data_IF_364526168497
#
_entry.id   IF_364526168497
#
_cell.length_a   1.000
_cell.length_b   1.000
_cell.length_c   1.000
_cell.angle_alpha   90.00
_cell.angle_beta   90.00
_cell.angle_gamma   90.00
#
_symmetry.space_group_name_H-M   'P 1'
#
loop_
_entity.id
_entity.type
_entity.pdbx_description
1 polymer ?
#
# COMPACT_ATOMS: atom_id res chain seq x y z
N UNK A 1 14.51 0.57 12.72
CA UNK A 1 13.19 -0.04 13.30
C UNK A 1 13.65 -1.62 12.98
N UNK A 2 13.25 -2.55 13.99
CA UNK A 2 12.61 -3.79 13.90
C UNK A 2 11.58 -4.06 13.84
N UNK A 3 10.68 -4.39 12.88
CA UNK A 3 9.54 -4.77 12.70
C UNK A 3 9.51 -6.46 12.39
N UNK A 4 8.49 -6.92 13.25
CA UNK A 4 8.48 -8.63 12.77
C UNK A 4 6.82 -8.81 12.60
N UNK A 5 6.79 -9.74 11.79
CA UNK A 5 5.31 -10.47 11.51
C UNK A 5 5.24 -11.28 12.18
N UNK A 6 3.53 -11.92 12.51
CA UNK A 6 2.99 -12.96 12.81
C UNK A 6 3.92 -14.34 12.64
N UNK A 7 4.66 -14.35 11.43
CA UNK A 7 5.18 -15.52 10.96
C UNK A 7 6.72 -15.58 11.32
N UNK A 8 7.30 -14.53 12.30
CA UNK A 8 8.26 -14.51 12.91
C UNK A 8 9.34 -13.28 11.40
N UNK A 9 9.11 -13.58 10.35
CA UNK A 9 9.71 -12.57 9.29
C UNK A 9 10.00 -11.38 9.18
N UNK A 10 10.72 -10.54 9.35
CA UNK A 10 11.04 -9.10 9.57
C UNK A 10 9.97 -8.24 8.06
N UNK A 11 10.01 -7.20 8.93
CA UNK A 11 9.34 -6.27 7.28
C UNK A 11 10.45 -6.29 6.18
N UNK A 12 11.14 -5.72 7.04
CA UNK A 12 12.86 -5.47 5.64
C UNK A 12 12.87 -6.45 4.60
N UNK A 13 12.84 -8.26 5.68
CA UNK A 13 13.24 -9.03 4.65
C UNK A 13 11.76 -9.82 4.08
N UNK A 14 10.18 -9.21 4.48
CA UNK A 14 9.74 -9.18 3.18
C UNK A 14 9.69 -8.35 2.21
N UNK A 15 9.65 -7.16 2.58
CA UNK A 15 9.79 -6.05 1.68
C UNK A 15 11.32 -6.12 0.43
N UNK A 16 12.62 -6.50 0.98
CA UNK A 16 13.66 -6.12 0.05
C UNK A 16 13.72 -5.02 -0.72
N UNK A 17 13.93 -5.61 -2.21
CA UNK A 17 13.84 -4.58 -2.96
C UNK A 17 12.44 -4.40 -3.66
N UNK A 18 11.30 -5.05 -3.55
CA UNK A 18 9.98 -5.00 -3.99
C UNK A 18 8.91 -4.96 -2.73
N UNK A 19 9.12 -3.30 -2.20
CA UNK A 19 8.34 -3.35 -1.15
C UNK A 19 7.01 -3.03 -1.89
N UNK A 20 5.79 -3.65 -1.29
CA UNK A 20 4.15 -3.54 -1.46
C UNK A 20 3.63 -3.39 -0.32
N UNK A 21 2.38 -3.06 -0.39
CA UNK A 21 1.44 -3.10 0.54
C UNK A 21 0.45 -2.26 -0.38
N UNK A 22 -0.92 -3.09 0.95
CA UNK A 22 -2.65 -2.62 -0.52
C UNK A 22 -2.85 -1.21 0.32
N UNK A 23 -3.53 -1.26 -0.66
CA UNK A 23 -3.57 0.59 -0.86
C UNK A 23 -2.30 1.48 -0.26
N UNK A 24 -1.13 0.78 -0.45
CA UNK A 24 -0.01 1.56 0.58
C UNK A 24 -0.13 1.61 1.91
N UNK A 25 -0.83 0.81 2.47
CA UNK A 25 -1.15 1.06 4.13
C UNK A 25 -1.16 -0.20 5.26
N UNK A 26 -1.62 -1.03 4.46
CA UNK A 26 -1.49 -2.43 5.15
C UNK A 26 -0.95 -3.53 4.46
N UNK A 27 -0.30 -4.50 5.60
CA UNK A 27 0.24 -5.37 4.59
C UNK A 27 0.01 -6.68 4.84
N UNK A 28 0.44 -7.85 4.38
CA UNK A 28 -0.02 -9.71 5.11
C UNK A 28 0.98 -9.79 6.15
N UNK A 29 0.32 -10.42 7.04
CA UNK A 29 1.42 -10.99 7.86
C UNK A 29 2.32 -10.19 9.54
N UNK A 30 1.44 -9.00 8.98
CA UNK A 30 2.02 -7.39 10.10
C UNK A 30 -0.05 -6.95 10.44
N UNK A 31 -0.61 -8.26 11.15
CA UNK A 31 -1.39 -7.52 11.81
C UNK A 31 -1.68 -6.38 12.64
N UNK A 32 -2.83 -5.04 12.67
CA UNK A 32 -2.83 -4.24 13.26
C UNK A 32 -1.57 -2.80 12.83
N UNK A 33 -0.50 -3.42 11.93
CA UNK A 33 0.62 -2.48 11.24
C UNK A 33 -0.50 -1.40 9.80
N UNK A 34 -0.36 -0.03 9.74
CA UNK A 34 -0.49 0.42 9.04
C UNK A 34 0.53 2.02 8.66
N UNK A 35 0.88 1.97 7.28
CA UNK A 35 1.75 2.42 7.42
C UNK A 35 0.83 4.24 6.77
N UNK A 36 1.67 5.20 7.21
CA UNK A 36 1.37 6.43 6.42
C UNK A 36 2.23 6.33 5.35
N UNK A 37 2.34 6.94 4.14
CA UNK A 37 3.22 7.27 2.63
C UNK A 37 4.20 5.62 2.47
N UNK A 38 2.96 5.13 2.62
CA UNK A 38 3.62 3.31 2.20
C UNK A 38 4.02 3.33 1.20
N UNK A 39 4.47 2.13 0.58
CA UNK A 39 4.96 1.83 -1.11
C UNK A 39 3.92 2.28 -2.06
N UNK A 40 3.96 2.59 -2.96
CA UNK A 40 3.16 2.72 -4.03
C UNK A 40 2.08 4.52 -3.66
N UNK A 41 2.11 5.28 -2.84
CA UNK A 41 1.80 5.75 -2.74
C UNK A 41 2.00 7.12 -2.97
N UNK A 42 3.41 7.40 -3.14
CA UNK A 42 3.60 8.83 -3.60
C UNK A 42 3.68 9.29 -5.25
N UNK A 43 3.03 10.78 -5.57
CA UNK A 43 2.70 11.22 -6.35
C UNK A 43 3.92 11.85 -7.22
N UNK A 44 4.48 11.24 -8.46
CA UNK A 44 5.42 11.89 -9.36
C UNK A 44 4.57 13.01 -10.04
N UNK A 45 3.26 12.98 -10.45
CA UNK A 45 2.50 13.48 -11.15
C UNK A 45 1.40 14.16 -10.62
N UNK A 46 1.59 15.70 -10.13
CA UNK A 46 -0.37 16.24 -9.88
C UNK A 46 -0.86 15.69 -8.51
N UNK A 47 -1.30 16.33 -7.80
CA UNK A 47 -1.98 16.36 -6.62
C UNK A 47 -0.89 16.65 -5.44
N UNK A 48 -1.41 16.05 -3.91
CA UNK A 48 -0.46 16.48 -3.10
C UNK A 48 -0.46 15.42 -1.95
N UNK A 49 0.92 14.94 -1.57
CA UNK A 49 1.16 13.78 -0.60
C UNK A 49 -0.01 14.49 0.82
N UNK A 50 0.04 15.53 1.24
CA UNK A 50 -1.16 15.65 2.08
C UNK A 50 -2.02 15.44 2.13
N UNK A 51 -3.26 15.23 0.59
CA UNK A 51 -4.48 14.33 0.00
C UNK A 51 -3.91 12.98 0.54
N UNK A 52 -3.05 12.09 -0.36
CA UNK A 52 -2.96 10.71 0.44
C UNK A 52 -3.15 10.35 1.64
N UNK A 53 -1.83 11.68 2.56
CA UNK A 53 -1.96 11.34 4.17
C UNK A 53 -3.32 11.68 4.26
N UNK A 54 -4.07 12.54 4.49
CA UNK A 54 -5.33 12.51 4.78
C UNK A 54 -6.46 11.37 4.30
N UNK A 55 -6.24 11.08 3.05
CA UNK A 55 -7.31 9.59 2.92
C UNK A 55 -6.80 8.13 3.38
N UNK A 56 -5.33 8.28 3.57
CA UNK A 56 -4.85 7.32 5.03
C UNK A 56 -5.19 7.05 6.25
N UNK A 57 -5.16 8.44 6.68
CA UNK A 57 -5.47 8.91 7.83
C UNK A 57 -7.21 8.37 8.49
N UNK A 58 -7.98 8.65 7.01
CA UNK A 58 -9.75 8.39 7.32
C UNK A 58 -9.68 6.85 7.09
N UNK A 59 -8.93 6.16 6.48
CA UNK A 59 -8.77 4.83 5.86
C UNK A 59 -8.67 3.78 7.25
N UNK A 60 -7.59 4.36 7.49
CA UNK A 60 -6.68 3.72 9.15
C UNK A 60 -7.46 4.06 10.30
N UNK A 61 -8.59 5.51 10.46
CA UNK A 61 -9.41 5.61 11.51
C UNK A 61 -10.72 4.75 11.26
N UNK A 62 -10.83 4.63 10.10
CA UNK A 62 -12.08 3.36 9.81
C UNK A 62 -11.63 2.00 10.26
N UNK A 63 -10.45 1.85 9.94
CA UNK A 63 -9.85 0.32 10.04
C UNK A 63 -10.07 0.36 11.58
N UNK A 64 -9.48 0.81 12.41
CA UNK A 64 -9.66 1.26 14.01
C UNK A 64 -10.82 1.08 14.76
N UNK A 65 -11.78 1.55 14.36
CA UNK A 65 -13.13 1.57 14.34
C UNK A 65 -13.74 0.83 14.13
N UNK A 66 -13.57 -0.35 13.17
CA UNK A 66 -13.96 -1.79 12.51
C UNK A 66 -13.52 -2.71 13.85
N UNK A 67 -12.31 -2.42 14.42
CA UNK A 67 -11.70 -3.40 15.27
C UNK A 67 -12.72 -3.10 16.48
N UNK A 68 -12.25 -2.10 16.70
CA UNK A 68 -13.11 -1.74 17.87
C UNK A 68 -14.64 -1.88 18.64
N UNK A 69 -15.77 -1.75 17.34
CA UNK A 69 -16.91 -1.97 17.21
C UNK A 69 -17.26 -3.46 16.93
N UNK A 70 -16.50 -4.23 16.67
CA UNK A 70 -16.26 -5.46 16.36
C UNK A 70 -16.00 -6.52 17.60
N UNK A 71 -15.31 -5.82 18.43
CA UNK A 71 -14.57 -6.73 19.48
C UNK A 71 -13.09 -7.70 18.60
N UNK A 72 -12.93 -7.03 18.20
CA UNK A 72 -11.58 -7.74 17.30
C UNK A 72 -10.67 -7.38 17.40
N UNK A 73 -9.59 -8.06 17.50
CA UNK A 73 -8.20 -7.85 18.02
C UNK A 73 -6.90 -7.64 17.07
N UNK A 74 -7.20 -7.86 15.73
CA UNK A 74 -5.99 -7.87 14.93
C UNK A 74 -7.22 -7.92 13.41
N UNK A 75 -6.63 -7.02 12.70
CA UNK A 75 -6.83 -6.84 11.43
C UNK A 75 -5.47 -7.03 10.39
N UNK A 76 -5.48 -7.32 9.20
CA UNK A 76 -4.50 -7.74 7.97
C UNK A 76 -5.08 -7.79 7.07
N UNK A 77 -4.62 -7.40 5.86
CA UNK A 77 -5.18 -7.25 4.76
C UNK A 77 -5.12 -9.00 4.32
N UNK A 78 -6.31 -9.13 3.51
CA UNK A 78 -5.56 -10.65 2.65
C UNK A 78 -4.55 -11.15 1.64
N UNK A 79 -4.02 -12.19 1.63
CA UNK A 79 -2.91 -12.47 0.92
C UNK A 79 -3.79 -11.99 -0.71
N UNK A 80 -4.93 -12.64 -0.78
CA UNK A 80 -5.00 -12.36 -2.62
C UNK A 80 -5.53 -10.65 -2.87
N UNK A 81 -6.56 -10.10 -2.07
CA UNK A 81 -6.18 -9.09 -2.44
C UNK A 81 -5.49 -8.04 -2.26
N UNK A 82 -4.08 -8.17 -1.62
CA UNK A 82 -2.97 -7.67 -1.71
C UNK A 82 -2.28 -7.51 -2.91
N UNK A 83 -2.27 -9.29 -3.20
CA UNK A 83 -1.32 -9.64 -4.30
C UNK A 83 -1.91 -9.13 -5.37
N UNK A 84 -3.36 -9.36 -5.48
CA UNK A 84 -4.28 -8.42 -6.97
C UNK A 84 -3.95 -7.02 -7.38
N UNK A 85 -3.80 -6.67 -6.07
CA UNK A 85 -3.84 -4.78 -5.99
C UNK A 85 -2.01 -4.61 -6.39
N UNK A 86 -1.35 -5.37 -6.25
CA UNK A 86 0.06 -5.09 -6.15
C UNK A 86 0.37 -5.46 -7.89
N UNK A 87 -0.24 -6.34 -8.28
CA UNK A 87 -0.47 -6.70 -9.87
C UNK A 87 -1.09 -5.99 -10.47
N UNK A 88 -1.66 -5.02 -9.95
CA UNK A 88 -2.87 -3.71 -10.87
C UNK A 88 -1.84 -2.59 -11.33
N UNK A 89 -1.12 -2.63 -9.92
CA UNK A 89 0.06 -0.80 -9.52
C UNK A 89 0.74 -1.03 -10.62
N UNK A 90 1.90 -2.63 -10.46
CA UNK A 90 2.75 -3.09 -11.57
C UNK A 90 2.53 -2.89 -12.95
N UNK A 91 1.32 -3.19 -13.36
CA UNK A 91 0.25 -3.75 -14.55
C UNK A 91 0.17 -1.89 -15.30
N UNK A 92 0.03 -1.17 -14.37
CA UNK A 92 -0.46 0.81 -14.86
C UNK A 92 0.97 1.47 -14.48
N UNK A 93 1.92 1.12 -13.53
CA UNK A 93 2.86 1.67 -13.91
C UNK A 93 3.57 1.25 -15.14
N UNK A 94 3.44 0.42 -15.67
CA UNK A 94 4.01 0.21 -17.16
C UNK A 94 3.46 0.89 -18.10
N UNK A 95 2.84 1.34 -17.99
CA UNK A 95 1.96 2.00 -19.01
C UNK A 95 2.60 3.35 -18.96
N UNK A 96 2.94 4.19 -17.74
CA UNK A 96 3.47 5.20 -17.52
C UNK A 96 4.68 6.02 -17.92
N UNK A 97 5.02 7.39 -18.05
CA UNK A 97 6.27 7.86 -18.93
C UNK A 97 7.35 7.40 -17.53
N UNK A 98 7.38 7.10 -16.28
CA UNK A 98 8.29 6.70 -15.38
C UNK A 98 8.94 5.47 -15.77
N UNK A 99 7.72 4.61 -16.25
CA UNK A 99 8.46 3.30 -17.07
C UNK A 99 8.73 3.22 -18.03
N UNK A 100 8.63 3.76 -18.84
CA UNK A 100 9.77 4.05 -20.36
C UNK A 100 10.94 3.80 -19.97
N UNK A 101 11.53 2.88 -21.03
CA UNK A 101 12.76 2.42 -21.70
C UNK A 101 14.05 3.64 -21.87
N UNK A 102 13.25 4.68 -22.64
CA UNK A 102 13.98 5.92 -22.34
C UNK A 102 14.38 6.50 -20.91
N UNK A 103 14.27 6.19 -20.32
CA UNK A 103 13.98 6.81 -19.01
C UNK A 103 14.78 6.04 -18.26
N UNK A 104 16.46 6.14 -18.70
CA UNK A 104 17.75 5.31 -17.85
C UNK A 104 17.94 5.23 -16.37
N UNK A 105 17.65 6.30 -16.11
CA UNK A 105 18.03 6.52 -15.14
C UNK A 105 16.71 7.37 -14.10
N UNK A 106 16.61 6.50 -13.01
CA UNK A 106 15.31 7.28 -12.11
C UNK A 106 15.68 6.70 -10.66
N UNK A 107 15.31 7.89 -9.81
CA UNK A 107 15.18 7.67 -8.39
C UNK A 107 13.85 6.16 -8.25
N UNK A 108 13.04 6.38 -8.70
CA UNK A 108 12.20 5.18 -8.82
C UNK A 108 12.13 3.87 -9.28
N UNK A 109 13.00 3.51 -10.13
CA UNK A 109 13.30 2.48 -10.11
C UNK A 109 14.41 1.65 -9.27
N UNK A 110 13.75 0.38 -9.28
CA UNK A 110 14.84 -0.35 -8.64
C UNK A 110 15.90 -1.29 -9.39
N UNK A 111 16.61 -1.95 -9.24
CA UNK A 111 17.79 -2.89 -10.24
C UNK A 111 17.27 -3.60 -11.92
N UNK A 112 15.60 -3.95 -11.44
CA UNK A 112 14.98 -5.03 -12.08
C UNK A 112 13.81 -3.92 -12.75
N UNK A 113 14.35 -2.65 -12.75
CA UNK A 113 13.11 -1.41 -13.31
C UNK A 113 12.03 -1.11 -12.90
N UNK A 114 11.44 -2.01 -12.59
CA UNK A 114 10.38 -1.99 -11.95
C UNK A 114 10.23 -0.49 -10.65
N UNK A 115 9.26 -0.16 -10.77
CA UNK A 115 8.33 0.85 -9.85
C UNK A 115 7.63 0.54 -8.55
N UNK A 116 8.21 0.80 -7.39
CA UNK A 116 7.25 0.47 -6.15
C UNK A 116 7.00 1.51 -5.17
N UNK A 117 7.49 2.98 -5.69
CA UNK A 117 7.54 3.94 -4.88
C UNK A 117 6.31 4.96 -4.79
N UNK A 118 5.65 5.01 -6.49
CA UNK A 118 4.93 5.85 -6.87
C UNK A 118 3.41 5.31 -7.43
N UNK A 119 2.64 6.16 -6.73
CA UNK A 119 1.10 5.81 -7.34
C UNK A 119 1.04 5.88 -8.45
N UNK A 120 0.73 5.04 -9.17
CA UNK A 120 0.18 5.12 -10.69
C UNK A 120 -1.41 5.86 -10.86
N UNK A 121 -2.28 5.94 -9.35
CA UNK A 121 -3.60 6.27 -9.77
C UNK A 121 -4.06 7.30 -9.48
N UNK A 122 -5.44 8.09 -10.73
CA UNK A 122 -5.85 8.96 -9.86
C UNK A 122 -6.45 9.59 -8.41
N UNK A 123 -6.60 10.33 -8.28
CA UNK A 123 -6.67 11.11 -7.06
C UNK A 123 -7.78 10.26 -6.47
N UNK A 124 -9.15 10.62 -7.91
CA UNK A 124 -10.50 10.25 -7.13
C UNK A 124 -10.93 8.74 -7.03
N UNK A 125 -10.26 7.69 -7.54
CA UNK A 125 -9.99 7.10 -7.60
C UNK A 125 -9.45 6.11 -6.21
N UNK A 126 -8.53 6.91 -5.96
CA UNK A 126 -7.87 6.47 -4.64
C UNK A 126 -8.35 7.03 -2.98
N UNK A 127 -9.22 8.11 -3.37
CA UNK A 127 -10.43 8.70 -2.56
C UNK A 127 -11.56 8.05 -2.35
N UNK A 128 -12.29 7.59 -3.45
CA UNK A 128 -13.23 6.48 -3.26
C UNK A 128 -12.95 4.78 -2.53
N UNK A 129 -11.86 4.52 -3.03
CA UNK A 129 -10.82 3.31 -2.31
C UNK A 129 -10.43 3.51 -1.01
N UNK A 130 -10.09 4.94 -0.33
CA UNK A 130 -10.20 4.87 1.07
C UNK A 130 -10.94 5.51 2.05
N UNK A 131 -12.43 5.63 1.08
CA UNK A 131 -13.23 6.65 2.14
C UNK A 131 -13.50 5.40 3.57
N UNK A 132 -13.51 4.48 3.32
CA UNK A 132 -13.75 2.97 4.35
C UNK A 132 -13.08 2.01 4.46
N UNK A 133 -12.44 1.59 4.94
CA UNK A 133 -12.75 -0.23 4.61
C UNK A 133 -13.77 -1.19 4.48
N UNK A 134 -13.41 -1.87 3.36
CA UNK A 134 -13.64 -2.77 3.38
C UNK A 134 -13.42 -4.22 3.87
N UNK A 135 -14.48 -4.67 4.85
CA UNK A 135 -14.05 -5.90 5.48
C UNK A 135 -13.70 -7.18 5.22
N UNK A 136 -14.48 -7.57 3.84
CA UNK A 136 -14.56 -8.55 2.91
C UNK A 136 -12.97 -8.37 2.36
N UNK A 137 -12.01 -7.47 2.66
CA UNK A 137 -10.44 -7.23 2.04
C UNK A 137 -9.40 -8.18 3.49
N UNK A 138 -10.13 -8.19 4.60
CA UNK A 138 -9.38 -8.37 5.74
C UNK A 138 -9.01 -9.64 5.84
N UNK A 139 -8.48 -10.23 6.80
CA UNK A 139 -8.47 -11.07 8.10
C UNK A 139 -8.55 -10.71 9.19
N UNK A 140 -9.97 -11.17 9.98
CA UNK A 140 -10.14 -10.18 11.62
C UNK A 140 -9.77 -11.88 12.25
N UNK A 141 -9.09 -11.40 13.76
CA UNK A 141 -9.38 -12.06 15.01
C UNK A 141 -9.64 -11.25 16.09
#
# INVERSE_FOLDING_TARGET
>A
MDIVGRSGVSLRDTWGERPKAYLGITIPDFPNLFCMYGPGTNLAHGGSLIFHSECQMRYITGCIDALIDGGLKAMEPSRPVHDEYYERVQAELKTLVWSSPQVRHSWFKNADGDIHVLSPWRLVDYWAWTQEPDLEDFVLS
#
